data_IF_047254178421
#
_entry.id   IF_047254178421
#
_cell.length_a   1.000
_cell.length_b   1.000
_cell.length_c   1.000
_cell.angle_alpha   90.00
_cell.angle_beta   90.00
_cell.angle_gamma   90.00
#
_symmetry.space_group_name_H-M   'P 1'
#
loop_
_entity.id
_entity.type
_entity.pdbx_description
1 polymer ?
#
# COMPACT_ATOMS: atom_id res chain seq x y z
N UNK A 1 50.87 65.54 13.38
CA UNK A 1 50.61 64.07 12.86
C UNK A 1 51.34 64.21 11.42
N UNK A 2 52.02 63.18 10.94
CA UNK A 2 53.26 62.93 9.87
C UNK A 2 52.37 61.63 9.40
N UNK A 3 52.89 61.95 7.71
CA UNK A 3 52.17 61.40 5.93
C UNK A 3 52.28 59.57 6.58
N UNK A 4 53.28 59.40 7.73
CA UNK A 4 53.38 58.09 7.76
C UNK A 4 52.49 57.21 8.54
N UNK A 5 52.01 58.44 9.72
CA UNK A 5 51.33 57.53 10.91
C UNK A 5 49.63 58.00 9.84
N UNK A 6 49.57 58.51 8.97
CA UNK A 6 48.01 58.24 8.36
C UNK A 6 47.99 56.93 7.51
N UNK A 7 49.07 56.62 6.53
CA UNK A 7 49.16 55.35 5.97
C UNK A 7 49.27 54.54 6.92
N UNK A 8 49.60 54.17 8.04
CA UNK A 8 50.16 53.19 9.37
C UNK A 8 48.15 52.78 9.62
N UNK A 9 47.24 54.12 9.88
CA UNK A 9 45.88 53.69 10.54
C UNK A 9 45.20 53.44 9.11
N UNK A 10 45.37 54.00 8.11
CA UNK A 10 44.21 53.62 7.00
C UNK A 10 45.31 51.55 6.71
N UNK A 11 46.08 51.44 6.80
CA UNK A 11 46.43 49.85 6.64
C UNK A 11 45.88 49.23 7.72
N UNK A 12 45.96 49.37 9.16
CA UNK A 12 45.28 48.64 10.14
C UNK A 12 43.46 48.81 9.46
N UNK A 13 43.09 49.82 9.33
CA UNK A 13 41.45 49.45 9.18
C UNK A 13 41.68 48.56 8.28
N UNK A 14 42.17 48.82 7.16
CA UNK A 14 41.85 47.91 5.58
C UNK A 14 42.09 46.25 6.11
N UNK A 15 43.09 46.02 7.13
CA UNK A 15 43.51 44.51 7.54
C UNK A 15 42.23 44.11 8.27
N UNK A 16 41.68 45.13 9.10
CA UNK A 16 40.54 44.91 10.05
C UNK A 16 38.89 44.67 9.23
N UNK A 17 39.12 45.61 8.33
CA UNK A 17 37.76 45.24 7.21
C UNK A 17 38.34 44.30 6.74
N UNK A 18 38.94 43.45 6.13
CA UNK A 18 39.24 42.10 5.35
C UNK A 18 39.11 41.30 6.56
N UNK A 19 39.27 41.16 7.83
CA UNK A 19 39.46 40.18 8.45
C UNK A 19 37.65 40.43 8.99
N UNK A 20 36.95 40.83 9.21
CA UNK A 20 35.30 41.23 9.05
C UNK A 20 34.73 40.54 8.41
N UNK A 21 35.01 40.78 6.94
CA UNK A 21 34.20 40.51 5.59
C UNK A 21 35.24 39.12 5.59
N UNK A 22 36.11 38.66 6.02
CA UNK A 22 36.48 36.83 5.91
C UNK A 22 35.56 36.29 6.89
N UNK A 23 35.74 37.01 8.10
CA UNK A 23 34.30 36.32 9.03
C UNK A 23 33.25 36.10 8.88
N UNK A 24 32.39 37.40 8.18
CA UNK A 24 31.04 36.88 8.27
C UNK A 24 30.86 35.88 6.58
N UNK A 25 32.01 35.94 5.44
CA UNK A 25 31.83 35.08 4.54
C UNK A 25 32.03 33.78 4.93
N UNK A 26 32.92 33.11 6.12
CA UNK A 26 33.18 32.26 6.77
C UNK A 26 31.36 31.46 7.08
N UNK A 27 30.91 32.63 7.95
CA UNK A 27 29.32 32.07 8.44
C UNK A 27 28.68 31.92 7.52
N UNK A 28 28.72 32.64 6.33
CA UNK A 28 27.73 32.32 5.28
C UNK A 28 27.96 31.21 4.75
N UNK A 29 28.84 30.70 4.58
CA UNK A 29 29.61 29.60 3.49
C UNK A 29 29.23 28.14 5.48
N UNK A 30 29.36 28.24 6.39
CA UNK A 30 29.20 27.38 7.41
C UNK A 30 26.93 27.37 6.80
N UNK A 31 26.65 28.23 6.72
CA UNK A 31 25.07 28.50 6.93
C UNK A 31 24.79 27.10 5.96
N UNK A 32 25.33 27.84 4.22
CA UNK A 32 25.01 27.27 3.00
C UNK A 32 25.50 25.75 3.49
N UNK A 33 26.25 25.36 3.92
CA UNK A 33 26.77 24.33 3.88
C UNK A 33 26.15 23.21 4.92
N UNK A 34 25.29 24.00 6.31
CA UNK A 34 24.36 22.79 6.43
C UNK A 34 23.25 22.81 5.67
N UNK A 35 22.56 23.78 4.95
CA UNK A 35 21.79 23.53 4.57
C UNK A 35 21.76 22.82 3.67
N UNK A 36 22.20 22.33 2.58
CA UNK A 36 22.97 21.69 1.23
C UNK A 36 23.50 20.24 2.11
N UNK A 37 23.95 20.32 3.21
CA UNK A 37 24.22 19.16 4.17
C UNK A 37 22.81 18.03 4.00
N UNK A 38 22.05 19.01 5.36
CA UNK A 38 20.35 18.71 5.28
C UNK A 38 19.61 18.28 3.89
N UNK A 39 19.62 18.76 3.13
CA UNK A 39 18.97 18.46 1.65
C UNK A 39 19.86 16.80 0.66
N UNK A 40 21.02 17.05 1.07
CA UNK A 40 21.97 15.99 0.68
C UNK A 40 21.54 14.43 1.17
N UNK A 41 21.30 15.04 2.69
CA UNK A 41 20.45 13.90 3.57
C UNK A 41 18.86 13.45 3.17
N UNK A 42 18.34 14.03 2.89
CA UNK A 42 16.71 14.37 2.35
C UNK A 42 17.09 13.53 1.23
N UNK A 43 17.67 14.05 0.18
CA UNK A 43 17.90 13.49 -0.74
C UNK A 43 18.39 12.04 -1.24
N UNK A 44 19.35 11.70 -0.20
CA UNK A 44 19.76 9.85 -0.17
C UNK A 44 18.81 9.33 0.75
N UNK A 45 17.81 9.71 1.10
CA UNK A 45 17.04 8.70 1.85
C UNK A 45 15.68 8.89 1.15
N UNK A 46 15.34 9.65 0.00
CA UNK A 46 14.47 9.57 -1.08
C UNK A 46 14.87 8.62 -1.89
N UNK A 47 16.01 8.52 -2.59
CA UNK A 47 16.61 7.74 -3.14
C UNK A 47 16.74 6.40 -2.80
N UNK A 48 17.13 6.06 -1.47
CA UNK A 48 17.47 5.15 -0.95
C UNK A 48 15.65 4.11 -1.01
N UNK A 49 15.04 5.39 -0.60
CA UNK A 49 13.49 4.74 -0.56
C UNK A 49 13.16 4.36 -1.99
N UNK A 50 13.21 5.55 -3.03
CA UNK A 50 13.22 5.19 -4.94
C UNK A 50 13.50 3.81 -5.34
N UNK A 51 14.39 3.40 -4.71
CA UNK A 51 15.52 2.23 -4.91
C UNK A 51 15.00 0.77 -4.25
N UNK A 52 14.61 1.06 -3.24
CA UNK A 52 14.02 -0.34 -2.46
C UNK A 52 12.23 -0.66 -3.59
N UNK A 53 11.33 0.64 -3.22
CA UNK A 53 10.23 0.52 -4.32
C UNK A 53 10.34 0.16 -5.85
N UNK A 54 11.46 0.48 -6.48
CA UNK A 54 11.76 0.56 -7.81
C UNK A 54 12.60 -1.57 -8.05
N UNK A 55 13.08 -1.46 -6.93
CA UNK A 55 13.31 -3.04 -6.57
C UNK A 55 12.05 -4.07 -6.54
N UNK A 56 11.39 -3.76 -5.39
CA UNK A 56 9.92 -4.72 -5.43
C UNK A 56 9.07 -4.57 -6.56
N UNK A 57 8.89 -3.66 -7.40
CA UNK A 57 8.21 -3.36 -8.48
C UNK A 57 8.99 -4.12 -9.24
N UNK A 58 10.19 -3.90 -9.87
CA UNK A 58 10.85 -5.13 -10.84
C UNK A 58 10.84 -6.26 -10.39
N UNK A 59 10.48 -6.89 -8.95
CA UNK A 59 10.65 -8.14 -8.50
C UNK A 59 8.42 -8.56 -8.88
N UNK A 60 7.82 -7.65 -8.49
CA UNK A 60 6.72 -8.29 -8.73
C UNK A 60 5.89 -8.58 -10.41
N UNK A 61 6.89 -7.54 -11.64
CA UNK A 61 6.66 -7.30 -12.55
C UNK A 61 7.32 -8.77 -13.08
N UNK A 62 8.54 -9.33 -12.40
CA UNK A 62 9.26 -10.45 -13.11
C UNK A 62 8.52 -11.85 -12.37
N UNK A 63 8.15 -11.72 -11.33
CA UNK A 63 6.90 -12.84 -11.01
C UNK A 63 5.68 -13.24 -11.81
N UNK A 64 4.57 -11.83 -11.91
CA UNK A 64 4.07 -12.04 -12.78
C UNK A 64 4.30 -12.21 -13.98
N UNK A 65 5.08 -11.81 -15.24
CA UNK A 65 5.53 -12.23 -16.36
C UNK A 65 5.69 -13.88 -16.44
N UNK A 66 6.67 -14.41 -15.39
CA UNK A 66 7.52 -15.52 -15.71
C UNK A 66 6.52 -16.91 -15.01
N UNK A 67 6.11 -16.59 -14.09
CA UNK A 67 4.84 -17.60 -13.05
C UNK A 67 3.44 -17.94 -13.96
N UNK A 68 3.10 -16.82 -14.92
CA UNK A 68 1.47 -16.65 -15.85
C UNK A 68 1.93 -17.68 -16.97
N UNK A 69 3.29 -17.73 -17.42
CA UNK A 69 3.73 -18.45 -18.98
C UNK A 69 4.46 -20.43 -18.40
N UNK A 70 4.63 -20.21 -17.29
CA UNK A 70 5.64 -21.74 -16.82
C UNK A 70 5.07 -22.06 -15.65
N UNK A 71 3.60 -22.83 -15.41
CA UNK A 71 2.89 -23.59 -14.70
C UNK A 71 3.93 -24.18 -13.59
N UNK A 72 5.03 -24.88 -14.50
CA UNK A 72 5.15 -25.82 -13.70
C UNK A 72 6.30 -25.35 -12.53
N UNK A 73 6.96 -24.66 -13.00
CA UNK A 73 7.72 -22.97 -12.41
C UNK A 73 6.86 -22.44 -10.97
N UNK A 74 5.84 -22.23 -11.72
CA UNK A 74 4.59 -21.44 -10.63
C UNK A 74 4.46 -22.56 -9.15
N UNK A 75 4.14 -23.91 -9.70
CA UNK A 75 4.02 -24.97 -9.04
C UNK A 75 5.02 -25.14 -7.76
N UNK A 76 6.55 -25.29 -8.61
CA UNK A 76 7.65 -25.53 -7.99
C UNK A 76 7.86 -24.50 -6.63
N UNK A 77 7.83 -23.23 -7.10
CA UNK A 77 7.18 -21.74 -6.44
C UNK A 77 6.42 -21.85 -5.42
N UNK A 78 5.31 -22.18 -5.52
CA UNK A 78 4.13 -22.33 -4.41
C UNK A 78 4.85 -23.43 -3.21
N UNK A 79 5.47 -24.77 -3.84
CA UNK A 79 5.87 -25.75 -2.97
C UNK A 79 7.04 -25.16 -2.34
N UNK A 80 8.02 -24.76 -2.47
CA UNK A 80 9.38 -24.59 -2.05
C UNK A 80 8.61 -23.22 -0.65
N UNK A 81 7.73 -22.56 -0.68
CA UNK A 81 7.14 -21.37 -0.23
C UNK A 81 6.41 -22.50 1.31
N UNK A 82 5.72 -23.57 0.69
CA UNK A 82 4.79 -24.39 1.70
C UNK A 82 3.43 -24.05 1.49
N UNK A 83 3.27 -23.82 -0.12
CA UNK A 83 1.58 -22.98 -0.15
C UNK A 83 0.93 -24.16 -0.44
N UNK A 84 0.00 -24.19 -0.60
CA UNK A 84 -0.85 -25.84 -1.18
C UNK A 84 -0.48 -25.82 -2.80
N UNK A 85 -0.70 -26.67 -3.27
CA UNK A 85 -0.16 -27.09 -4.81
C UNK A 85 -1.40 -27.33 -4.95
N UNK A 86 -2.06 -27.45 -6.35
CA UNK A 86 -3.12 -28.08 -7.08
C UNK A 86 -3.15 -27.94 -8.26
N UNK A 87 -4.29 -27.64 -8.62
CA UNK A 87 -4.05 -27.43 -10.16
C UNK A 87 -3.48 -26.38 -10.73
N UNK A 88 -3.23 -25.94 -12.27
CA UNK A 88 -2.50 -24.77 -12.80
C UNK A 88 -3.44 -23.54 -12.08
N UNK A 89 -4.96 -23.81 -12.28
CA UNK A 89 -5.94 -22.61 -12.07
C UNK A 89 -5.74 -22.13 -10.21
N UNK A 90 -5.71 -23.18 -9.86
CA UNK A 90 -5.60 -23.25 -7.98
C UNK A 90 -4.48 -22.31 -8.22
N UNK A 91 -3.28 -22.92 -8.58
CA UNK A 91 -1.85 -22.10 -8.54
C UNK A 91 -1.92 -21.06 -8.80
N UNK A 92 -2.55 -20.34 -9.94
CA UNK A 92 -2.47 -19.07 -10.88
C UNK A 92 -3.59 -17.98 -9.40
N UNK A 93 -4.66 -18.50 -9.21
CA UNK A 93 -5.26 -18.02 -8.31
C UNK A 93 -4.31 -17.69 -7.10
N UNK A 94 -3.41 -18.58 -6.38
CA UNK A 94 -2.97 -18.32 -5.21
C UNK A 94 -1.78 -17.32 -5.66
N UNK A 95 -1.21 -17.38 -7.07
CA UNK A 95 -0.27 -16.21 -7.35
C UNK A 95 -0.72 -14.88 -7.14
N UNK A 96 -2.32 -14.72 -7.43
CA UNK A 96 -2.54 -13.53 -7.45
C UNK A 96 -3.05 -13.19 -6.29
N UNK A 97 -3.33 -13.95 -5.42
CA UNK A 97 -3.43 -13.19 -3.82
C UNK A 97 -2.13 -12.91 -3.49
N UNK A 98 -0.82 -13.29 -3.55
CA UNK A 98 0.00 -13.29 -3.29
C UNK A 98 0.20 -11.87 -3.66
N UNK A 99 0.59 -11.38 -5.05
CA UNK A 99 0.97 -9.99 -5.73
C UNK A 99 -0.12 -9.49 -5.19
N UNK A 100 -1.65 -9.19 -4.53
CA UNK A 100 -2.52 -8.67 -4.42
C UNK A 100 -1.84 -8.13 -2.63
N UNK A 101 -1.52 -9.02 -1.71
CA UNK A 101 -0.93 -8.73 -0.57
C UNK A 101 0.44 -8.10 -0.67
N UNK A 102 1.37 -8.30 -1.62
CA UNK A 102 2.74 -7.43 -2.11
C UNK A 102 1.83 -6.03 -1.40
N UNK A 103 1.09 -5.91 -2.50
CA UNK A 103 0.85 -4.43 -3.28
C UNK A 103 0.00 -3.98 -1.99
N UNK A 104 -0.59 -4.66 -0.97
CA UNK A 104 -1.50 -4.07 0.40
C UNK A 104 -0.25 -3.99 1.41
N UNK A 105 0.87 -4.64 1.39
CA UNK A 105 1.73 -4.28 2.16
C UNK A 105 2.45 -2.74 1.80
N UNK A 106 3.00 -2.73 0.56
CA UNK A 106 3.70 -1.97 -0.12
C UNK A 106 2.81 -0.17 -0.36
N UNK A 107 1.47 -0.43 -0.01
CA UNK A 107 0.82 0.51 0.06
C UNK A 107 0.13 0.82 1.78
N UNK A 108 0.59 0.03 2.67
CA UNK A 108 0.16 0.17 3.95
C UNK A 108 1.93 0.93 4.64
N UNK A 109 3.25 0.20 3.67
CA UNK A 109 4.09 1.06 4.50
C UNK A 109 4.32 2.04 3.89
N UNK A 110 3.58 2.47 2.77
CA UNK A 110 4.13 3.51 2.62
C UNK A 110 3.37 4.57 3.22
N UNK A 111 1.63 4.50 3.24
CA UNK A 111 0.98 5.32 4.50
C UNK A 111 2.05 5.48 5.53
N UNK A 112 2.04 4.32 6.12
CA UNK A 112 2.91 4.69 7.56
C UNK A 112 4.60 5.39 7.61
N UNK A 113 5.15 5.28 6.09
CA UNK A 113 6.22 6.43 6.22
C UNK A 113 5.90 8.08 6.08
N UNK A 114 4.55 8.20 6.04
CA UNK A 114 3.97 9.90 5.54
C UNK A 114 4.05 9.96 3.89
N UNK A 115 3.95 8.68 3.14
CA UNK A 115 4.55 9.16 1.48
C UNK A 115 3.13 8.93 1.02
N UNK A 116 1.82 8.27 1.64
CA UNK A 116 0.52 8.08 1.06
C UNK A 116 0.06 8.78 1.49
N UNK A 117 -0.92 9.84 0.91
CA UNK A 117 -1.86 10.93 1.41
C UNK A 117 -3.27 9.76 2.18
N UNK A 118 -4.05 10.65 3.05
CA UNK A 118 -5.49 10.24 3.60
C UNK A 118 -6.29 9.58 2.33
N UNK A 119 -7.04 10.74 1.83
CA UNK A 119 -7.09 11.01 0.38
C UNK A 119 -7.18 9.81 -0.36
N UNK A 120 -6.21 8.83 -0.57
CA UNK A 120 -5.76 7.46 -1.59
C UNK A 120 -5.77 6.29 -0.66
N UNK A 121 -5.23 6.38 0.40
CA UNK A 121 -5.45 5.38 1.59
C UNK A 121 -6.73 4.27 2.27
N UNK A 122 -7.54 5.88 1.96
CA UNK A 122 -8.69 5.36 2.64
C UNK A 122 -9.62 4.60 2.05
N UNK A 123 -9.36 5.12 0.37
CA UNK A 123 -10.40 3.68 -0.36
C UNK A 123 -9.23 2.65 -0.74
N UNK A 124 -8.22 2.73 -0.51
CA UNK A 124 -7.19 1.39 -0.68
C UNK A 124 -7.70 0.50 0.42
N UNK A 125 -7.72 1.41 2.01
CA UNK A 125 -7.98 0.70 3.23
C UNK A 125 -9.32 -0.33 3.19
N UNK A 126 -10.16 0.40 1.99
CA UNK A 126 -11.65 -0.72 1.94
C UNK A 126 -11.41 -1.23 0.88
N UNK A 127 -10.69 -1.15 -0.03
CA UNK A 127 -9.98 -2.43 -1.23
C UNK A 127 -9.17 -3.61 -0.41
N UNK A 128 -8.43 -3.82 0.62
CA UNK A 128 -7.95 -4.30 1.72
C UNK A 128 -8.66 -4.95 2.60
N UNK A 129 -9.88 -4.41 3.00
CA UNK A 129 -10.91 -5.07 3.75
C UNK A 129 -11.67 -5.92 3.12
N UNK A 130 -12.18 -5.50 1.65
CA UNK A 130 -13.07 -6.43 0.93
C UNK A 130 -12.33 -7.74 0.19
N UNK A 131 -10.35 -7.56 0.21
CA UNK A 131 -10.16 -8.24 -0.59
C UNK A 131 -9.53 -9.75 0.37
N UNK A 132 -9.70 -9.40 1.72
CA UNK A 132 -9.68 -9.88 2.93
C UNK A 132 -10.74 -10.71 3.68
N UNK A 133 -12.16 -10.48 3.34
CA UNK A 133 -13.13 -10.99 3.04
C UNK A 133 -13.38 -12.15 1.86
N UNK A 134 -12.29 -12.54 1.19
CA UNK A 134 -12.27 -13.34 0.24
C UNK A 134 -11.95 -14.79 0.83
N UNK A 135 -12.69 -15.61 0.32
CA UNK A 135 -12.20 -16.72 1.46
C UNK A 135 -10.52 -17.32 1.06
N UNK A 136 -10.24 -17.11 -0.21
CA UNK A 136 -8.91 -17.80 -0.65
C UNK A 136 -7.85 -16.57 -0.21
N UNK A 137 -7.85 -15.47 0.30
CA UNK A 137 -7.14 -14.31 1.14
C UNK A 137 -7.06 -14.77 2.70
N UNK A 138 -8.07 -15.57 3.18
CA UNK A 138 -8.18 -16.45 4.72
C UNK A 138 -7.01 -17.35 4.44
N UNK A 139 -7.67 -18.31 3.83
CA UNK A 139 -7.02 -19.72 3.55
C UNK A 139 -5.01 -19.58 3.69
N UNK A 140 -4.57 -18.59 2.74
CA UNK A 140 -3.96 -18.33 2.07
C UNK A 140 -2.94 -17.36 3.53
N UNK A 141 -3.34 -16.68 4.06
CA UNK A 141 -2.69 -15.83 4.92
C UNK A 141 -1.99 -16.37 6.32
N UNK A 142 -2.24 -17.99 6.70
CA UNK A 142 -1.83 -18.81 7.49
C UNK A 142 -0.48 -18.83 7.03
N UNK A 143 -0.31 -19.05 5.40
CA UNK A 143 1.10 -19.79 5.35
C UNK A 143 1.59 -18.22 4.80
N UNK A 144 0.99 -16.69 4.80
CA UNK A 144 1.45 -15.68 3.65
C UNK A 144 2.41 -15.03 4.66
N UNK A 145 1.94 -15.18 6.01
CA UNK A 145 2.11 -14.37 7.31
C UNK A 145 3.34 -14.16 8.16
N UNK A 146 4.01 -15.30 7.74
CA UNK A 146 5.46 -15.36 7.81
C UNK A 146 6.35 -14.52 6.95
N UNK A 147 6.09 -14.02 5.53
CA UNK A 147 7.10 -13.57 4.60
C UNK A 147 6.76 -11.63 4.66
N UNK A 148 5.93 -10.97 5.55
CA UNK A 148 5.28 -10.02 5.46
C UNK A 148 6.20 -9.38 6.59
N UNK A 149 6.08 -7.88 6.83
CA UNK A 149 6.66 -7.14 7.72
C UNK A 149 5.69 -6.67 8.63
N UNK A 150 6.02 -7.74 9.99
CA UNK A 150 5.29 -7.03 11.26
C UNK A 150 4.13 -6.76 11.73
N UNK A 151 4.67 -5.22 10.95
CA UNK A 151 3.72 -4.02 11.57
C UNK A 151 2.55 -4.45 10.42
N UNK A 152 2.47 -4.97 9.03
CA UNK A 152 1.41 -5.47 8.00
C UNK A 152 0.29 -5.97 8.88
N UNK A 153 1.47 -7.59 9.38
CA UNK A 153 0.60 -8.61 9.94
C UNK A 153 -0.09 -8.13 10.89
N UNK A 154 0.04 -7.01 12.25
CA UNK A 154 -0.44 -6.95 12.98
C UNK A 154 -1.52 -5.25 12.60
N UNK A 155 -1.62 -5.45 11.33
CA UNK A 155 -2.45 -4.48 10.94
C UNK A 155 -3.61 -5.44 10.01
N UNK A 156 -3.54 -6.60 9.39
CA UNK A 156 -4.31 -7.75 8.93
C UNK A 156 -4.78 -8.58 10.11
N UNK A 157 -4.32 -9.15 10.72
CA UNK A 157 -4.63 -9.83 11.95
C UNK A 157 -5.63 -9.01 12.76
N UNK A 158 -5.81 -7.53 13.10
CA UNK A 158 -6.42 -6.80 13.39
C UNK A 158 -8.00 -6.73 12.66
N UNK A 159 -7.63 -7.06 11.61
CA UNK A 159 -8.71 -6.63 10.18
C UNK A 159 -9.49 -8.17 10.56
N UNK A 160 -9.24 -9.27 10.39
CA UNK A 160 -9.75 -10.25 10.86
C UNK A 160 -10.17 -10.91 11.93
N UNK A 161 -9.76 -10.17 13.11
CA UNK A 161 -10.51 -10.26 14.49
C UNK A 161 -11.79 -9.56 14.33
N UNK A 162 -11.57 -8.08 13.86
CA UNK A 162 -13.10 -7.36 13.63
C UNK A 162 -14.26 -7.92 12.89
N UNK A 163 -13.81 -8.55 11.52
CA UNK A 163 -14.91 -9.42 10.62
C UNK A 163 -14.80 -10.07 11.59
N UNK A 164 -14.51 -10.91 12.32
CA UNK A 164 -15.05 -12.17 13.27
C UNK A 164 -15.97 -11.59 14.62
N UNK A 165 -15.77 -10.76 14.64
CA UNK A 165 -16.53 -9.73 15.55
C UNK A 165 -17.68 -9.68 14.83
N UNK A 166 -17.52 -8.91 13.71
CA UNK A 166 -19.18 -8.65 13.70
C UNK A 166 -19.64 -10.05 13.01
N UNK A 167 -19.49 -11.15 12.45
CA UNK A 167 -20.12 -12.14 12.19
C UNK A 167 -20.99 -12.95 13.36
N UNK A 168 -20.02 -12.90 14.32
CA UNK A 168 -20.80 -13.40 15.52
C UNK A 168 -22.13 -12.58 15.93
N UNK A 169 -22.15 -11.48 15.65
CA UNK A 169 -23.33 -10.95 16.01
C UNK A 169 -24.08 -11.03 15.58
N UNK A 170 -24.02 -10.65 14.00
CA UNK A 170 -25.01 -11.10 12.94
C UNK A 170 -25.66 -12.64 13.15
N UNK A 171 -24.94 -13.76 13.66
CA UNK A 171 -25.58 -14.63 13.82
C UNK A 171 -26.42 -14.91 15.14
N UNK A 172 -25.60 -14.12 16.25
CA UNK A 172 -26.45 -14.13 17.26
C UNK A 172 -27.94 -13.22 17.30
N UNK A 173 -28.41 -12.43 16.48
CA UNK A 173 -29.35 -11.91 16.21
C UNK A 173 -30.07 -11.95 15.15
N UNK A 174 -29.41 -12.87 14.44
CA UNK A 174 -30.37 -13.92 13.17
C UNK A 174 -31.03 -15.23 13.95
N UNK A 175 -30.76 -15.30 14.93
CA UNK A 175 -31.05 -16.41 16.26
C UNK A 175 -32.27 -16.03 17.30
N UNK A 176 -31.88 -14.48 17.39
CA UNK A 176 -32.98 -14.44 18.65
C UNK A 176 -34.61 -13.71 18.38
N UNK A 177 -34.82 -13.97 16.95
CA UNK A 177 -35.89 -13.49 16.30
C UNK A 177 -37.03 -14.72 16.95
N UNK A 178 -38.22 -14.35 17.10
CA UNK A 178 -39.32 -15.73 17.30
C UNK A 178 -39.60 -16.14 16.55
N UNK A 179 -39.62 -17.46 16.39
CA UNK A 179 -41.06 -17.96 15.53
C UNK A 179 -42.07 -17.55 15.69
N UNK A 180 -42.26 -16.16 15.74
CA UNK A 180 -44.05 -16.15 15.43
C UNK A 180 -44.40 -16.30 14.35
N UNK A 181 -44.74 -17.55 14.26
CA UNK A 181 -45.25 -18.07 13.36
C UNK A 181 -47.17 -18.12 13.67
N UNK A 182 -47.54 -16.14 12.50
CA UNK A 182 -49.11 -16.28 12.22
C UNK A 182 -48.54 -16.12 10.86
N UNK A 183 -48.52 -17.36 9.96
CA UNK A 183 -49.01 -17.20 8.86
C UNK A 183 -50.43 -17.03 8.42
N UNK A 184 -50.63 -15.47 7.92
CA UNK A 184 -51.93 -15.38 7.32
C UNK A 184 -52.44 -16.14 6.09
N UNK A 185 -53.42 -16.11 5.76
CA UNK A 185 -53.63 -17.39 4.63
C UNK A 185 -53.36 -16.50 3.35
N UNK A 186 -53.05 -16.83 1.96
CA UNK A 186 -52.56 -16.90 0.97
C UNK A 186 -53.89 -15.92 0.41
N UNK A 187 -53.74 -14.57 0.08
CA UNK A 187 -54.11 -14.01 -0.86
C UNK A 187 -54.12 -14.54 -2.25
N UNK A 188 -55.29 -15.10 -2.94
CA UNK A 188 -55.34 -15.19 -4.35
C UNK A 188 -54.36 -14.78 -5.35
N UNK A 189 -53.38 -16.05 -6.35
CA UNK A 189 -52.63 -15.44 -7.45
C UNK A 189 -53.79 -15.14 -8.54
N UNK A 190 -53.39 -13.47 -8.76
CA UNK A 190 -54.19 -13.31 -9.88
C UNK A 190 -53.76 -13.88 -11.77
N UNK A 191 -54.42 -14.34 -12.64
CA UNK A 191 -53.71 -15.21 -13.75
C UNK A 191 -52.99 -14.33 -14.27
N UNK A 192 -52.53 -15.11 -15.41
CA UNK A 192 -51.45 -14.42 -16.10
C UNK A 192 -51.80 -13.53 -17.27
N UNK A 193 -51.31 -12.84 -17.89
CA UNK A 193 -50.97 -11.74 -19.23
C UNK A 193 -51.11 -12.74 -20.47
N UNK A 194 -52.27 -12.60 -21.20
CA UNK A 194 -52.41 -13.10 -22.48
C UNK A 194 -51.06 -12.90 -23.24
N UNK A 195 -50.43 -13.68 -24.01
CA UNK A 195 -49.44 -13.47 -25.01
C UNK A 195 -49.26 -12.34 -25.93
N UNK A 196 -47.99 -11.89 -25.81
CA UNK A 196 -47.32 -10.92 -26.73
C UNK A 196 -46.52 -11.61 -27.77
N UNK A 197 -46.83 -12.01 -29.18
CA UNK A 197 -45.92 -12.66 -29.97
C UNK A 197 -44.98 -12.04 -30.43
N UNK A 198 -43.74 -12.62 -31.17
CA UNK A 198 -42.67 -11.90 -31.06
C UNK A 198 -42.65 -11.31 -32.23
N UNK A 199 -41.69 -10.10 -32.39
CA UNK A 199 -41.36 -9.00 -33.16
C UNK A 199 -40.57 -9.86 -34.77
N UNK A 200 -41.09 -9.21 -35.58
CA UNK A 200 -40.67 -10.28 -36.86
C UNK A 200 -39.24 -9.69 -37.13
N UNK A 201 -38.33 -10.63 -37.44
CA UNK A 201 -36.80 -10.38 -38.11
C UNK A 201 -37.15 -9.68 -39.46
N UNK A 202 -37.03 -8.59 -40.16
CA UNK A 202 -36.08 -7.89 -41.11
C UNK A 202 -35.27 -7.87 -41.61
N UNK A 203 -34.72 -8.19 -41.99
CA UNK A 203 -33.40 -8.44 -42.76
C UNK A 203 -33.40 -7.50 -43.45
N UNK A 204 -32.99 -6.77 -43.90
CA UNK A 204 -31.78 -5.85 -44.80
C UNK A 204 -30.52 -5.15 -44.17
#
# INVERSE_FOLDING_TARGET
MGFAEWVQVVSVAGLICALLISHLQNRNTARQAREAADQTRAARQALERTGYQGFMRAQADWRSFTYVRDPELLRWHLQIRGYPVDTDEANRRTLYVLLKLDVHEESFLSRRSGLLDDDIWVPWQRVLDADLRVPEFISLWSFARPFYAQSFVDHVDKIFDHQAAVEAVDTAESHSLPANGQFAPSLAEPPAPEGVPPPESSAA
#
